data_IF_829011921403
#
_entry.id   IF_829011921403
#
_cell.length_a   1.000
_cell.length_b   1.000
_cell.length_c   1.000
_cell.angle_alpha   90.00
_cell.angle_beta   90.00
_cell.angle_gamma   90.00
#
_symmetry.space_group_name_H-M   'P 1'
#
loop_
_entity.id
_entity.type
_entity.pdbx_description
1 polymer ?
#
# COMPACT_ATOMS: atom_id res chain seq x y z
N UNK A 1 -54.66 -54.14 16.97
CA UNK A 1 -54.23 -54.35 18.56
C UNK A 1 -52.69 -54.62 18.41
N UNK A 2 -51.55 -54.24 17.69
CA UNK A 2 -50.99 -53.55 19.43
C UNK A 2 -49.54 -54.76 19.14
N UNK A 3 -48.94 -53.69 18.29
CA UNK A 3 -47.59 -52.89 19.22
C UNK A 3 -46.31 -54.08 19.23
N UNK A 4 -45.27 -53.52 19.11
CA UNK A 4 -44.12 -53.91 19.75
C UNK A 4 -42.87 -52.71 18.91
N UNK A 5 -42.76 -52.01 19.60
CA UNK A 5 -41.49 -51.15 19.18
C UNK A 5 -40.35 -51.70 19.99
N UNK A 6 -39.53 -51.59 19.02
CA UNK A 6 -37.53 -52.09 19.13
C UNK A 6 -36.95 -50.87 19.44
N UNK A 7 -36.29 -50.61 20.77
CA UNK A 7 -35.46 -49.76 20.86
C UNK A 7 -33.91 -49.18 19.97
N UNK A 8 -33.60 -48.10 19.60
CA UNK A 8 -32.74 -47.87 19.46
C UNK A 8 -31.60 -47.63 20.17
N UNK A 9 -30.25 -47.99 19.88
CA UNK A 9 -29.14 -48.05 21.06
C UNK A 9 -28.16 -46.87 20.07
N UNK A 10 -28.61 -45.22 20.57
CA UNK A 10 -27.50 -45.02 20.51
C UNK A 10 -25.87 -45.11 21.31
N UNK A 11 -25.12 -45.47 20.40
CA UNK A 11 -23.63 -45.52 21.12
C UNK A 11 -22.58 -44.29 20.64
N UNK A 12 -22.78 -43.72 21.99
CA UNK A 12 -21.76 -42.45 22.25
C UNK A 12 -19.82 -43.02 21.88
N UNK A 13 -19.72 -42.46 20.94
CA UNK A 13 -18.23 -42.76 21.18
C UNK A 13 -17.32 -40.89 21.58
N UNK A 14 -16.87 -41.57 22.74
CA UNK A 14 -16.05 -40.62 23.88
C UNK A 14 -15.36 -39.98 22.85
N UNK A 15 -14.81 -38.47 22.57
CA UNK A 15 -13.76 -38.34 22.26
C UNK A 15 -12.98 -38.18 23.67
N UNK A 16 -11.42 -38.62 23.52
CA UNK A 16 -10.60 -38.83 24.11
C UNK A 16 -9.57 -37.67 24.34
N UNK A 17 -8.99 -36.55 24.56
CA UNK A 17 -8.16 -35.32 24.75
C UNK A 17 -7.19 -35.73 25.47
N UNK A 18 -5.95 -35.63 24.09
CA UNK A 18 -4.61 -35.91 24.20
C UNK A 18 -4.27 -35.31 23.05
N UNK A 19 -4.63 -33.54 22.95
CA UNK A 19 -3.95 -32.62 21.83
C UNK A 19 -4.42 -31.11 22.96
N UNK A 20 -3.65 -30.95 24.17
CA UNK A 20 -4.09 -29.69 25.16
C UNK A 20 -2.93 -29.25 25.66
N UNK A 21 -1.39 -29.85 25.47
CA UNK A 21 -0.42 -29.45 26.42
C UNK A 21 0.73 -28.93 25.19
N UNK A 22 1.00 -28.21 24.34
CA UNK A 22 1.61 -27.59 23.20
C UNK A 22 1.43 -26.62 22.67
N UNK A 23 0.08 -25.70 23.81
CA UNK A 23 -0.16 -24.24 23.72
C UNK A 23 0.49 -23.60 24.67
N UNK A 24 1.45 -22.95 24.68
CA UNK A 24 1.99 -22.19 24.70
C UNK A 24 3.42 -21.82 24.87
N UNK A 25 3.96 -20.39 24.17
CA UNK A 25 4.61 -20.08 23.20
C UNK A 25 3.79 -20.19 21.69
N UNK A 26 3.25 -19.46 20.97
CA UNK A 26 3.60 -18.66 20.08
C UNK A 26 2.37 -17.80 19.50
N UNK A 27 2.26 -16.56 20.23
CA UNK A 27 1.66 -15.09 19.83
C UNK A 27 1.66 -15.12 18.74
N UNK A 28 1.16 -15.90 17.44
CA UNK A 28 0.16 -15.61 16.07
C UNK A 28 -0.44 -15.66 15.59
N UNK A 29 -1.95 -15.25 15.44
CA UNK A 29 -3.05 -15.19 14.96
C UNK A 29 -2.85 -16.29 13.82
N UNK A 30 -3.55 -17.00 14.09
CA UNK A 30 -4.50 -17.93 12.75
C UNK A 30 -5.73 -17.58 12.49
N UNK A 31 -5.69 -17.11 11.19
CA UNK A 31 -6.38 -16.76 10.85
C UNK A 31 -7.23 -18.05 9.18
N UNK A 32 -7.55 -18.49 9.68
CA UNK A 32 -8.47 -19.66 8.90
C UNK A 32 -9.32 -18.79 7.71
N UNK A 33 -8.00 -18.83 6.56
CA UNK A 33 -9.04 -18.83 5.45
C UNK A 33 -9.61 -20.06 4.51
N UNK A 34 -10.81 -20.28 5.13
CA UNK A 34 -11.70 -21.55 4.26
C UNK A 34 -11.62 -21.08 2.78
N UNK A 35 -10.76 -21.39 1.63
CA UNK A 35 -11.60 -21.85 0.54
C UNK A 35 -11.67 -22.91 0.20
N UNK A 36 -12.99 -23.10 0.20
CA UNK A 36 -13.30 -24.32 -0.42
C UNK A 36 -13.84 -23.69 -1.58
N UNK A 37 -13.50 -24.15 -2.81
CA UNK A 37 -14.39 -23.75 -3.75
C UNK A 37 -15.23 -25.10 -4.15
N UNK A 38 -16.24 -24.51 -5.11
CA UNK A 38 -17.06 -26.03 -5.24
C UNK A 38 -16.40 -27.03 -6.02
N UNK A 39 -15.97 -28.39 -6.06
CA UNK A 39 -16.24 -29.20 -6.76
C UNK A 39 -17.29 -29.15 -7.86
N UNK A 40 -16.99 -29.49 -9.24
CA UNK A 40 -17.43 -29.67 -10.30
C UNK A 40 -18.09 -31.26 -10.35
N UNK A 41 -19.39 -31.27 -10.22
CA UNK A 41 -19.50 -32.87 -10.32
C UNK A 41 -20.38 -33.21 -11.30
N UNK A 42 -20.12 -34.05 -12.97
CA UNK A 42 -20.63 -33.83 -14.15
C UNK A 42 -21.70 -34.70 -13.80
N UNK A 43 -23.36 -34.41 -14.98
CA UNK A 43 -24.12 -34.89 -14.77
C UNK A 43 -24.66 -35.82 -15.33
N UNK A 44 -23.92 -37.12 -15.15
CA UNK A 44 -24.84 -38.12 -15.72
C UNK A 44 -24.41 -39.40 -15.52
N UNK A 45 -25.21 -40.83 -15.45
CA UNK A 45 -25.69 -41.61 -15.06
C UNK A 45 -25.82 -42.16 -13.44
N UNK A 46 -27.59 -42.23 -13.39
CA UNK A 46 -28.14 -43.01 -12.53
C UNK A 46 -27.60 -44.54 -12.63
N UNK A 47 -27.12 -44.58 -11.87
CA UNK A 47 -27.88 -46.48 -11.25
C UNK A 47 -27.08 -46.50 -9.51
N UNK A 48 -27.14 -46.87 -8.86
CA UNK A 48 -26.83 -47.52 -7.75
C UNK A 48 -25.80 -48.01 -7.23
N UNK A 49 -25.17 -47.60 -6.38
CA UNK A 49 -24.06 -48.70 -5.94
C UNK A 49 -23.43 -47.33 -4.17
N UNK A 50 -23.46 -48.59 -3.49
CA UNK A 50 -23.14 -47.64 -2.21
C UNK A 50 -21.54 -47.21 -2.35
N UNK A 51 -21.13 -46.64 -1.65
CA UNK A 51 -19.54 -46.13 -1.82
C UNK A 51 -18.90 -46.40 -0.47
N UNK A 52 -18.19 -47.57 -0.40
CA UNK A 52 -17.47 -47.97 0.22
C UNK A 52 -16.16 -47.11 0.35
N UNK A 53 -15.81 -46.05 1.23
CA UNK A 53 -14.68 -44.68 1.43
C UNK A 53 -13.46 -46.04 1.95
N UNK A 54 -12.87 -46.60 0.96
CA UNK A 54 -11.34 -47.03 1.48
C UNK A 54 -10.47 -46.56 1.88
N UNK A 55 -9.99 -47.43 3.24
CA UNK A 55 -9.52 -46.47 4.11
C UNK A 55 -8.04 -46.47 3.54
N UNK A 56 -7.51 -46.88 2.37
CA UNK A 56 -6.18 -46.28 1.55
C UNK A 56 -6.38 -45.05 1.03
N UNK A 57 -8.00 -44.52 0.92
CA UNK A 57 -7.94 -42.88 -0.19
C UNK A 57 -7.95 -41.96 1.32
N UNK A 58 -8.46 -42.15 2.70
CA UNK A 58 -7.54 -41.89 3.57
C UNK A 58 -6.22 -41.62 4.20
N UNK A 59 -5.74 -42.39 4.30
CA UNK A 59 -4.53 -42.40 4.66
C UNK A 59 -3.39 -42.18 3.44
N UNK A 60 -4.09 -41.93 2.29
CA UNK A 60 -3.36 -41.07 1.20
C UNK A 60 -3.49 -39.77 1.45
N UNK A 61 -4.44 -39.44 1.66
CA UNK A 61 -5.07 -38.15 1.79
C UNK A 61 -3.90 -37.19 3.34
N UNK A 62 -3.95 -38.17 4.64
CA UNK A 62 -3.29 -38.05 5.80
C UNK A 62 -1.78 -38.08 5.47
N UNK A 63 -1.27 -38.44 4.33
CA UNK A 63 0.32 -38.71 3.87
C UNK A 63 0.30 -37.38 3.44
N UNK A 64 -0.14 -36.96 2.05
CA UNK A 64 -0.08 -35.93 1.46
C UNK A 64 -0.40 -34.63 2.25
N UNK A 65 -1.07 -34.33 2.83
CA UNK A 65 -1.03 -33.19 3.97
C UNK A 65 0.07 -33.54 5.17
N UNK A 66 0.65 -34.39 5.69
CA UNK A 66 1.48 -34.38 6.31
C UNK A 66 3.04 -34.34 5.99
N UNK A 67 2.98 -34.96 4.67
CA UNK A 67 4.34 -34.47 3.64
C UNK A 67 3.97 -33.08 3.48
N UNK A 68 3.12 -32.43 3.12
CA UNK A 68 2.90 -30.81 2.85
C UNK A 68 3.31 -30.43 4.46
N UNK A 69 2.81 -30.69 5.63
CA UNK A 69 3.40 -29.64 6.80
C UNK A 69 4.44 -30.36 6.72
N UNK A 70 5.50 -31.40 6.78
CA UNK A 70 6.52 -31.09 6.64
C UNK A 70 7.18 -30.47 5.51
N UNK A 71 6.91 -30.77 4.53
CA UNK A 71 7.57 -29.61 3.77
C UNK A 71 8.03 -28.38 4.33
N UNK A 72 6.50 -28.00 4.22
CA UNK A 72 6.00 -26.62 4.75
C UNK A 72 7.10 -26.48 6.59
N UNK A 73 7.49 -27.65 6.98
CA UNK A 73 8.19 -27.07 8.03
C UNK A 73 9.54 -26.96 7.92
N UNK A 74 9.99 -28.05 7.56
CA UNK A 74 11.34 -27.94 6.65
C UNK A 74 11.86 -26.73 5.54
N UNK A 75 10.90 -25.90 4.71
CA UNK A 75 11.06 -25.08 4.36
C UNK A 75 11.13 -23.64 5.48
N UNK A 76 10.21 -23.84 6.79
CA UNK A 76 10.91 -23.24 7.77
C UNK A 76 11.69 -23.10 8.52
N UNK A 77 12.41 -24.24 8.53
CA UNK A 77 13.90 -24.66 9.27
C UNK A 77 15.17 -24.38 8.43
N UNK A 78 14.73 -23.87 6.93
CA UNK A 78 16.19 -23.44 6.33
C UNK A 78 15.76 -21.85 5.98
N UNK A 79 15.00 -20.88 6.36
CA UNK A 79 14.64 -19.85 6.27
C UNK A 79 16.26 -18.81 6.72
N UNK A 80 16.54 -18.06 5.67
CA UNK A 80 17.23 -17.56 6.76
C UNK A 80 17.03 -15.95 7.65
N UNK A 81 17.41 -16.44 8.94
CA UNK A 81 16.92 -15.28 9.91
C UNK A 81 18.18 -14.39 10.21
N UNK A 82 18.04 -13.43 10.81
CA UNK A 82 18.88 -12.15 11.40
C UNK A 82 20.26 -12.62 11.96
N UNK A 83 21.26 -12.51 11.49
CA UNK A 83 22.55 -12.46 12.59
C UNK A 83 23.07 -11.52 13.56
N UNK A 84 21.81 -10.52 13.36
CA UNK A 84 22.76 -9.25 14.35
C UNK A 84 21.04 -9.06 15.16
N UNK A 85 20.85 -8.75 16.55
CA UNK A 85 19.69 -8.50 17.11
C UNK A 85 19.41 -7.10 17.25
N UNK A 86 20.78 -6.54 17.20
CA UNK A 86 20.79 -5.17 16.92
C UNK A 86 20.29 -4.37 15.83
N UNK A 87 20.73 -5.17 14.45
CA UNK A 87 20.29 -4.33 12.99
C UNK A 87 19.27 -4.95 12.84
N UNK A 88 18.73 -6.39 13.48
CA UNK A 88 17.02 -6.17 13.71
C UNK A 88 16.06 -4.96 14.14
N UNK A 89 16.31 -5.04 15.52
CA UNK A 89 15.98 -3.70 15.84
C UNK A 89 15.87 -2.85 14.88
N UNK A 90 16.54 -1.84 14.55
CA UNK A 90 17.52 -1.22 13.36
C UNK A 90 16.27 -1.32 12.88
N UNK A 91 16.80 -2.39 11.73
CA UNK A 91 15.76 -2.40 10.88
C UNK A 91 14.28 -2.44 11.17
N UNK A 92 13.71 -2.77 11.96
CA UNK A 92 12.03 -2.43 12.14
C UNK A 92 11.84 -1.04 12.87
N UNK A 93 12.62 0.05 13.66
CA UNK A 93 12.46 1.04 13.99
C UNK A 93 12.44 1.89 12.97
N UNK A 94 13.43 1.77 11.85
CA UNK A 94 13.56 2.71 10.51
C UNK A 94 12.07 2.65 9.64
N UNK A 95 11.56 1.11 9.73
CA UNK A 95 10.81 0.77 8.62
C UNK A 95 9.44 0.74 8.94
N UNK A 96 9.34 1.15 10.68
CA UNK A 96 7.93 1.97 11.15
C UNK A 96 8.35 3.61 11.15
N UNK A 97 9.28 3.93 11.24
CA UNK A 97 9.66 5.62 10.88
C UNK A 97 9.28 5.73 9.64
N UNK A 98 9.25 4.99 8.69
CA UNK A 98 9.50 5.17 7.11
C UNK A 98 7.76 5.18 7.06
N UNK A 99 6.69 4.55 7.73
CA UNK A 99 5.70 4.13 7.78
C UNK A 99 5.07 5.53 8.60
N UNK A 100 5.06 5.71 9.68
CA UNK A 100 4.31 6.82 10.13
C UNK A 100 4.83 8.16 9.38
N UNK A 101 6.00 8.71 8.76
CA UNK A 101 6.27 9.24 8.53
C UNK A 101 5.58 10.12 7.01
N UNK A 102 5.40 8.48 5.97
CA UNK A 102 4.53 8.66 4.82
C UNK A 102 3.19 8.84 5.06
N UNK A 103 2.58 7.86 6.04
CA UNK A 103 1.21 7.70 6.53
C UNK A 103 0.62 9.35 6.91
N UNK A 104 1.21 10.47 7.78
CA UNK A 104 1.07 11.16 8.29
C UNK A 104 0.74 12.51 7.40
N UNK A 105 1.61 12.28 6.10
CA UNK A 105 1.37 13.24 4.62
C UNK A 105 -0.25 12.87 4.24
N UNK A 106 -1.27 11.89 4.14
CA UNK A 106 -2.64 11.44 3.55
C UNK A 106 -3.27 12.46 4.66
N UNK A 107 -2.92 12.56 6.16
CA UNK A 107 -4.69 12.88 6.53
C UNK A 107 -4.61 14.50 6.33
N UNK A 108 -3.87 15.29 6.50
CA UNK A 108 -4.45 16.80 6.08
C UNK A 108 -5.40 17.31 4.66
N UNK A 109 -4.86 16.18 3.36
CA UNK A 109 -6.06 16.17 2.38
C UNK A 109 -7.13 15.86 2.81
N UNK A 110 -7.28 14.45 3.52
CA UNK A 110 -8.83 13.63 4.15
C UNK A 110 -9.63 14.86 5.02
N UNK A 111 -8.41 15.35 5.64
CA UNK A 111 -9.41 16.40 6.85
C UNK A 111 -10.04 17.62 5.71
N UNK A 112 -9.10 18.00 5.01
CA UNK A 112 -9.21 19.67 3.90
C UNK A 112 -10.59 19.43 3.56
N UNK A 113 -10.64 18.33 2.81
CA UNK A 113 -11.81 17.86 2.42
C UNK A 113 -12.90 17.40 2.84
N UNK A 114 -13.11 17.05 4.23
CA UNK A 114 -14.22 16.73 4.92
C UNK A 114 -14.57 18.22 6.13
N UNK A 115 -13.83 19.43 5.88
CA UNK A 115 -14.13 20.25 6.65
C UNK A 115 -14.61 21.40 5.52
N UNK A 116 -14.01 21.42 4.82
CA UNK A 116 -14.80 22.01 3.36
C UNK A 116 -16.00 21.71 2.71
N UNK A 117 -15.90 20.54 2.87
CA UNK A 117 -17.42 20.01 2.50
C UNK A 117 -16.97 20.07 0.59
N UNK A 118 -16.17 19.98 0.09
CA UNK A 118 -15.32 20.66 -1.25
C UNK A 118 -13.85 19.78 -1.29
N UNK A 119 -14.02 19.65 -2.67
CA UNK A 119 -12.89 19.34 -3.33
C UNK A 119 -11.99 19.73 -4.76
N UNK A 120 -13.05 21.61 -4.61
CA UNK A 120 -12.65 21.76 -4.81
C UNK A 120 -10.73 22.53 -5.13
N UNK A 121 -9.68 22.41 -5.81
CA UNK A 121 -8.42 22.11 -6.10
C UNK A 121 -7.64 21.26 -5.78
N UNK A 122 -8.33 20.05 -5.74
CA UNK A 122 -7.71 18.58 -5.53
C UNK A 122 -7.63 18.30 -7.30
N UNK A 123 -6.24 18.13 -7.91
CA UNK A 123 -6.18 17.57 -8.69
C UNK A 123 -7.05 16.17 -9.01
N UNK A 124 -7.75 15.89 -10.15
CA UNK A 124 -8.65 14.35 -10.21
C UNK A 124 -7.73 13.54 -10.55
N UNK A 125 -6.92 13.72 -11.30
CA UNK A 125 -5.57 13.09 -12.11
C UNK A 125 -4.53 12.56 -10.93
N UNK A 126 -4.23 13.16 -10.09
CA UNK A 126 -3.41 12.92 -9.42
C UNK A 126 -4.00 11.84 -8.07
N UNK A 127 -5.33 12.00 -7.67
CA UNK A 127 -6.13 10.97 -7.20
C UNK A 127 -6.02 9.63 -7.72
N UNK A 128 -6.59 9.57 -9.23
CA UNK A 128 -6.47 8.34 -9.64
C UNK A 128 -5.19 7.57 -10.49
N UNK A 129 -4.31 8.48 -10.61
CA UNK A 129 -3.04 7.80 -10.80
C UNK A 129 -2.27 7.36 -9.31
N UNK A 130 -2.11 7.96 -8.30
CA UNK A 130 -1.97 7.08 -7.03
C UNK A 130 -2.85 5.98 -6.34
N UNK A 131 -4.07 6.39 -6.99
CA UNK A 131 -4.66 4.87 -6.32
C UNK A 131 -4.21 3.65 -7.11
N UNK A 132 -3.92 3.70 -8.39
CA UNK A 132 -3.08 2.88 -8.99
C UNK A 132 -1.49 2.30 -9.05
N UNK A 133 -0.99 3.07 -8.17
CA UNK A 133 0.26 3.09 -7.50
C UNK A 133 0.10 2.53 -6.42
N UNK A 134 -0.56 3.23 -5.45
CA UNK A 134 -0.91 1.93 -4.25
C UNK A 134 -1.23 0.73 -4.56
N UNK A 135 -2.38 0.98 -4.76
CA UNK A 135 -3.26 -0.90 -4.88
C UNK A 135 -2.00 -1.50 -5.53
N UNK A 136 -1.32 -0.95 -6.55
CA UNK A 136 -0.09 -2.14 -7.55
C UNK A 136 0.93 -2.30 -6.26
N UNK A 137 1.32 -1.19 -5.59
CA UNK A 137 2.50 -1.40 -4.54
C UNK A 137 1.83 -2.48 -3.46
N UNK A 138 0.33 -2.50 -3.09
CA UNK A 138 -0.21 -3.15 -2.09
C UNK A 138 -0.07 -5.03 -2.62
N UNK A 139 -0.84 -5.13 -3.89
CA UNK A 139 -0.65 -6.49 -4.75
C UNK A 139 0.97 -6.83 -4.52
N UNK A 140 1.84 -6.06 -4.74
CA UNK A 140 3.25 -6.33 -4.39
C UNK A 140 4.08 -7.03 -3.34
N UNK A 141 3.50 -6.32 -2.30
CA UNK A 141 3.76 -6.29 -0.98
C UNK A 141 2.97 -7.43 -0.56
N UNK A 142 1.65 -7.58 -0.55
CA UNK A 142 0.98 -8.59 0.54
C UNK A 142 1.32 -9.85 -0.41
N UNK A 143 1.18 -10.20 -1.45
CA UNK A 143 1.75 -11.20 -1.91
C UNK A 143 2.91 -11.52 -1.87
N UNK A 144 3.86 -11.18 -2.13
CA UNK A 144 5.19 -11.58 -1.46
C UNK A 144 5.42 -11.83 -0.04
N UNK A 145 4.90 -11.03 0.65
CA UNK A 145 4.68 -10.95 2.03
C UNK A 145 3.68 -12.31 2.52
N UNK A 146 2.83 -12.64 2.21
CA UNK A 146 1.38 -13.78 2.64
C UNK A 146 1.64 -14.71 1.84
N UNK A 147 2.02 -14.99 0.69
CA UNK A 147 1.79 -16.02 -0.37
C UNK A 147 3.07 -17.01 -0.27
N UNK A 148 3.15 -18.45 0.19
CA UNK A 148 4.41 -19.33 0.40
C UNK A 148 4.23 -20.24 -0.78
N UNK A 149 3.78 -19.77 -2.22
CA UNK A 149 4.09 -20.24 -3.59
C UNK A 149 4.74 -19.01 -3.91
N UNK A 150 4.87 -17.35 -3.91
CA UNK A 150 5.57 -16.45 -4.12
C UNK A 150 6.97 -16.24 -3.84
N UNK A 151 6.78 -16.83 -2.42
CA UNK A 151 7.91 -16.50 -1.34
C UNK A 151 9.40 -17.58 -2.02
N UNK A 152 8.57 -18.87 -2.43
CA UNK A 152 9.19 -20.03 -2.98
C UNK A 152 9.66 -19.93 -4.13
N UNK A 153 9.07 -18.96 -5.11
CA UNK A 153 9.75 -18.20 -6.06
C UNK A 153 10.67 -17.66 -6.40
N UNK A 154 10.76 -16.91 -5.24
CA UNK A 154 11.67 -15.80 -4.86
C UNK A 154 12.70 -16.52 -4.28
N UNK A 155 12.84 -17.67 -3.47
CA UNK A 155 14.16 -18.59 -2.89
C UNK A 155 14.68 -19.34 -4.42
N UNK A 156 13.55 -19.75 -5.09
CA UNK A 156 14.30 -20.30 -6.16
C UNK A 156 14.98 -19.77 -7.07
N UNK A 157 14.87 -17.84 -7.33
CA UNK A 157 15.30 -17.13 -7.93
C UNK A 157 17.01 -16.73 -7.67
N UNK A 158 16.20 -16.16 -6.19
CA UNK A 158 17.68 -15.09 -5.36
C UNK A 158 18.29 -16.08 -4.36
N UNK A 159 17.78 -17.57 -3.72
CA UNK A 159 18.38 -18.61 -3.06
C UNK A 159 17.84 -18.47 -1.55
N UNK A 160 17.83 -19.73 -0.62
CA UNK A 160 17.24 -20.21 0.18
C UNK A 160 17.76 -19.49 1.45
N UNK A 161 19.28 -18.95 1.10
CA UNK A 161 19.39 -18.02 2.57
C UNK A 161 19.69 -16.93 2.38
N UNK A 162 18.57 -16.18 1.50
CA UNK A 162 18.04 -14.67 1.71
C UNK A 162 16.72 -14.76 2.57
N UNK A 163 16.71 -13.25 2.79
CA UNK A 163 15.55 -12.97 3.37
C UNK A 163 14.17 -12.21 2.24
N UNK A 164 13.24 -12.44 2.93
CA UNK A 164 12.35 -11.88 1.27
C UNK A 164 12.26 -10.51 1.99
N UNK A 165 12.62 -9.44 0.77
CA UNK A 165 12.75 -8.07 1.02
C UNK A 165 11.62 -6.95 1.17
N UNK A 166 10.46 -8.02 1.93
CA UNK A 166 9.31 -7.28 2.54
C UNK A 166 8.74 -7.57 3.80
N UNK A 167 8.95 -5.94 4.24
CA UNK A 167 8.41 -6.45 5.78
C UNK A 167 6.83 -6.18 6.18
N UNK A 168 6.83 -5.97 7.59
CA UNK A 168 5.24 -5.64 7.90
C UNK A 168 4.64 -4.07 7.65
N UNK A 169 5.94 -3.56 7.94
CA UNK A 169 5.86 -2.15 7.80
C UNK A 169 5.48 -1.83 6.15
N UNK A 170 5.95 -2.79 5.26
CA UNK A 170 5.61 -1.97 4.06
C UNK A 170 4.06 -2.51 3.41
N UNK A 171 3.65 -3.60 3.61
CA UNK A 171 2.53 -4.22 3.74
C UNK A 171 1.31 -3.32 4.76
N UNK A 172 1.57 -2.65 5.92
CA UNK A 172 0.79 -1.76 6.75
C UNK A 172 0.94 -0.48 5.69
N UNK A 173 1.64 -0.06 5.37
CA UNK A 173 1.85 1.37 4.82
C UNK A 173 0.92 1.63 3.28
N UNK A 174 1.00 0.41 2.26
CA UNK A 174 0.62 0.40 1.42
C UNK A 174 -0.91 -0.10 1.68
N UNK A 175 -1.39 -0.75 2.52
CA UNK A 175 -3.33 -1.14 2.84
C UNK A 175 -2.96 0.48 3.29
N UNK A 176 -2.84 1.34 4.23
CA UNK A 176 -2.99 2.52 4.93
C UNK A 176 -2.88 3.47 3.59
N UNK A 177 -2.07 3.78 2.12
CA UNK A 177 -2.55 4.60 1.24
C UNK A 177 -3.74 4.18 0.28
N UNK A 178 -4.28 2.92 -0.19
CA UNK A 178 -5.02 2.62 -0.76
C UNK A 178 -6.35 2.92 0.03
N UNK A 179 -6.01 2.62 1.45
CA UNK A 179 -7.53 3.00 2.28
C UNK A 179 -7.73 4.62 2.07
N UNK A 180 -6.57 5.15 2.27
CA UNK A 180 -6.97 7.03 3.02
C UNK A 180 -6.83 7.53 1.10
N UNK A 181 -6.98 7.07 0.16
CA UNK A 181 -6.44 7.40 -1.60
C UNK A 181 -8.32 6.81 -2.06
N UNK A 182 -8.77 5.82 -1.23
CA UNK A 182 -9.93 5.69 -1.68
C UNK A 182 -11.02 6.30 -0.71
N UNK A 183 -10.53 6.49 0.47
CA UNK A 183 -11.22 7.70 1.40
C UNK A 183 -11.80 9.33 0.68
N UNK A 184 -10.05 9.59 -0.14
CA UNK A 184 -10.54 10.84 -1.33
C UNK A 184 -11.53 10.81 -2.12
N UNK A 185 -10.90 9.28 -2.67
CA UNK A 185 -11.84 9.27 -4.17
C UNK A 185 -13.84 9.15 -3.99
N UNK A 186 -14.20 8.94 -2.55
CA UNK A 186 -15.40 8.71 -1.58
C UNK A 186 -15.57 10.28 -1.72
N UNK A 187 -14.77 10.73 -1.11
CA UNK A 187 -15.05 12.61 -0.97
C UNK A 187 -14.57 13.51 -2.52
N UNK A 188 -14.40 12.63 -3.26
CA UNK A 188 -14.51 13.16 -4.71
C UNK A 188 -15.97 13.14 -4.99
N UNK A 189 -16.48 12.06 -5.28
CA UNK A 189 -17.76 11.26 -5.62
C UNK A 189 -18.87 12.33 -4.75
N UNK A 190 -18.73 12.77 -3.58
CA UNK A 190 -20.00 13.28 -2.67
C UNK A 190 -19.94 14.78 -2.58
N UNK A 191 -18.39 15.25 -2.57
CA UNK A 191 -18.41 16.55 -2.47
C UNK A 191 -17.91 17.66 -3.37
N UNK A 192 -18.51 18.87 -3.47
CA UNK A 192 -18.23 19.83 -4.41
C UNK A 192 -17.07 19.73 -5.40
N UNK A 193 -16.98 19.66 -6.55
CA UNK A 193 -15.64 19.54 -7.44
C UNK A 193 -15.93 20.38 -8.30
N UNK A 194 -16.89 21.10 -8.59
CA UNK A 194 -16.84 22.44 -9.62
C UNK A 194 -16.59 21.75 -11.00
N UNK A 195 -16.19 22.55 -12.14
CA UNK A 195 -16.33 21.33 -13.43
C UNK A 195 -14.74 20.40 -13.09
N UNK A 196 -14.14 20.32 -12.14
CA UNK A 196 -12.83 19.50 -12.14
C UNK A 196 -13.09 18.18 -13.07
N UNK A 197 -12.44 17.55 -14.22
CA UNK A 197 -12.71 16.03 -14.69
C UNK A 197 -11.05 15.04 -14.70
N UNK A 198 -11.15 14.10 -14.62
CA UNK A 198 -9.74 13.71 -14.64
C UNK A 198 -9.47 13.73 -16.47
N UNK A 199 -8.68 14.21 -16.46
CA UNK A 199 -8.30 14.52 -18.08
C UNK A 199 -8.10 13.37 -18.78
N UNK A 200 -7.96 13.14 -20.10
CA UNK A 200 -8.08 12.28 -21.26
C UNK A 200 -6.72 11.58 -20.86
N UNK A 201 -5.09 12.35 -20.55
CA UNK A 201 -4.43 12.02 -20.60
C UNK A 201 -4.48 10.62 -19.39
N UNK A 202 -4.21 11.47 -17.93
CA UNK A 202 -4.10 10.31 -17.08
C UNK A 202 -5.48 9.07 -17.38
N UNK A 203 -6.88 9.41 -18.04
CA UNK A 203 -7.29 8.03 -18.19
C UNK A 203 -6.46 7.50 -19.18
N UNK A 204 -6.05 7.60 -20.48
CA UNK A 204 -5.05 7.01 -21.18
C UNK A 204 -3.77 5.87 -20.99
N UNK A 205 -3.57 6.93 -19.75
CA UNK A 205 -2.36 6.34 -18.64
C UNK A 205 -2.87 5.15 -17.95
N UNK A 206 -4.05 5.37 -17.13
CA UNK A 206 -4.68 4.39 -16.44
C UNK A 206 -5.17 3.15 -17.04
N UNK A 207 -5.60 2.96 -18.29
CA UNK A 207 -6.54 2.37 -19.13
C UNK A 207 -5.41 1.40 -19.20
N UNK A 208 -4.13 2.44 -20.25
CA UNK A 208 -2.81 1.39 -20.39
C UNK A 208 -2.13 0.69 -19.51
N UNK A 209 -2.15 0.52 -18.29
CA UNK A 209 -1.14 0.14 -17.59
C UNK A 209 -2.66 -0.66 -17.36
N UNK A 210 -3.76 -0.76 -17.16
CA UNK A 210 -4.48 -1.68 -16.37
C UNK A 210 -4.46 -3.22 -17.25
N UNK A 211 -4.51 -2.60 -18.92
CA UNK A 211 -4.79 -3.48 -19.82
C UNK A 211 -3.48 -4.12 -19.83
N UNK A 212 -2.26 -3.53 -19.56
CA UNK A 212 -0.87 -4.17 -19.47
C UNK A 212 -1.14 -5.04 -18.32
N UNK A 213 -1.51 -4.84 -16.94
CA UNK A 213 -1.66 -5.41 -16.16
C UNK A 213 -2.75 -6.59 -16.26
N UNK A 214 -3.37 -6.77 -17.52
CA UNK A 214 -4.41 -7.62 -17.51
C UNK A 214 -4.29 -8.61 -18.37
N UNK A 215 -2.97 -7.89 -19.28
CA UNK A 215 -2.30 -8.93 -20.34
C UNK A 215 -1.21 -10.28 -19.60
N UNK A 216 -0.69 -9.15 -18.56
CA UNK A 216 0.25 -10.22 -18.06
C UNK A 216 0.24 -10.79 -16.78
N UNK A 217 -1.47 -10.87 -16.18
CA UNK A 217 -1.84 -11.76 -15.89
C UNK A 217 -2.31 -13.38 -16.16
N UNK A 218 -2.67 -12.87 -17.34
CA UNK A 218 -3.25 -13.92 -18.60
C UNK A 218 -1.73 -14.61 -18.79
N UNK A 219 -1.00 -14.20 -19.06
CA UNK A 219 0.68 -14.84 -19.33
C UNK A 219 1.08 -15.49 -18.26
N UNK A 220 0.90 -15.20 -17.46
CA UNK A 220 1.84 -15.99 -15.78
C UNK A 220 0.69 -16.83 -15.33
N UNK A 221 -0.91 -16.78 -16.00
CA UNK A 221 -1.42 -18.43 -15.38
C UNK A 221 -1.24 -19.41 -15.62
N UNK A 222 -1.24 -19.57 -17.42
CA UNK A 222 -0.54 -21.22 -17.76
C UNK A 222 0.68 -21.23 -17.27
N UNK A 223 1.63 -20.35 -16.49
CA UNK A 223 2.81 -20.75 -16.55
C UNK A 223 3.63 -20.71 -14.87
N UNK A 224 2.62 -19.98 -14.05
CA UNK A 224 2.14 -19.76 -12.94
C UNK A 224 3.45 -18.86 -12.08
N UNK A 225 3.60 -18.07 -12.91
CA UNK A 225 4.73 -17.15 -12.98
C UNK A 225 4.85 -15.64 -12.14
N UNK A 226 4.00 -15.95 -10.49
CA UNK A 226 3.69 -15.47 -10.04
C UNK A 226 4.70 -14.44 -9.88
N UNK A 227 5.42 -14.70 -9.17
CA UNK A 227 6.69 -13.86 -8.83
C UNK A 227 6.88 -12.64 -10.05
N UNK A 228 7.11 -12.70 -11.27
CA UNK A 228 7.21 -12.30 -12.46
C UNK A 228 5.87 -11.13 -12.67
N UNK A 229 4.79 -11.53 -12.54
CA UNK A 229 3.52 -11.11 -12.42
C UNK A 229 3.80 -9.91 -11.25
N UNK A 230 3.98 -10.32 -9.93
CA UNK A 230 4.09 -8.91 -8.70
C UNK A 230 5.19 -7.95 -9.09
N UNK A 231 6.16 -8.48 -9.74
CA UNK A 231 7.35 -7.52 -10.34
C UNK A 231 6.75 -7.01 -11.16
N UNK A 232 6.22 -7.11 -12.07
CA UNK A 232 5.54 -6.06 -13.10
C UNK A 232 4.58 -4.79 -11.92
N UNK A 233 3.85 -5.37 -10.90
CA UNK A 233 3.29 -4.43 -10.38
C UNK A 233 3.83 -3.49 -9.88
N UNK A 234 5.44 -4.12 -9.17
CA UNK A 234 6.36 -3.50 -8.72
C UNK A 234 6.74 -2.40 -9.70
N UNK A 235 6.91 -2.60 -10.71
CA UNK A 235 7.53 -1.99 -11.77
C UNK A 235 6.48 -0.28 -12.40
N UNK A 236 5.02 -0.90 -12.19
CA UNK A 236 4.16 0.10 -12.16
C UNK A 236 4.12 0.83 -11.29
N UNK A 237 4.40 0.91 -9.99
CA UNK A 237 4.14 1.82 -8.85
C UNK A 237 5.62 2.85 -9.11
N UNK A 238 6.46 2.12 -9.44
CA UNK A 238 7.50 2.96 -9.71
C UNK A 238 7.14 4.01 -10.70
N UNK A 239 7.29 3.64 -12.03
CA UNK A 239 6.92 4.40 -13.23
C UNK A 239 5.52 5.46 -12.68
N UNK A 240 4.62 5.29 -12.12
CA UNK A 240 3.64 5.87 -11.73
C UNK A 240 4.08 7.14 -10.73
N UNK A 241 4.75 6.62 -10.06
CA UNK A 241 5.75 7.82 -9.40
C UNK A 241 6.52 8.94 -9.81
N UNK A 242 7.30 8.68 -10.50
CA UNK A 242 8.02 9.49 -11.95
C UNK A 242 7.04 10.51 -12.78
N UNK A 243 5.87 10.02 -12.77
CA UNK A 243 5.00 10.63 -13.99
C UNK A 243 4.34 11.24 -12.86
N UNK A 244 4.18 11.19 -11.90
CA UNK A 244 3.67 12.14 -10.09
C UNK A 244 4.61 13.32 -10.02
N UNK A 245 5.97 13.28 -9.71
CA UNK A 245 7.10 14.27 -9.54
C UNK A 245 7.14 15.09 -10.71
N UNK A 246 7.40 15.01 -11.95
CA UNK A 246 7.57 15.73 -13.06
C UNK A 246 7.03 17.06 -13.12
N UNK A 247 5.73 16.39 -13.82
CA UNK A 247 5.06 18.04 -13.64
C UNK A 247 4.92 18.88 -12.74
N UNK A 248 5.41 18.28 -10.99
CA UNK A 248 5.37 19.61 -10.51
C UNK A 248 6.95 20.29 -9.96
N UNK A 249 7.49 19.69 -10.68
CA UNK A 249 9.40 19.98 -10.89
C UNK A 249 9.51 21.23 -11.79
N UNK A 250 8.22 20.64 -12.40
CA UNK A 250 8.71 21.53 -13.99
C UNK A 250 7.26 22.68 -14.12
N UNK A 251 6.47 22.87 -13.37
CA UNK A 251 5.20 23.92 -12.82
C UNK A 251 6.02 24.83 -11.65
N UNK A 252 6.56 24.14 -10.46
CA UNK A 252 7.49 24.93 -9.98
C UNK A 252 8.54 25.81 -10.68
N UNK A 253 9.39 24.65 -11.44
CA UNK A 253 10.81 26.19 -12.24
C UNK A 253 9.91 26.86 -13.12
N UNK A 254 8.74 26.56 -13.80
CA UNK A 254 8.09 27.42 -14.94
C UNK A 254 7.63 28.64 -13.81
N UNK A 255 6.30 28.72 -12.99
CA UNK A 255 6.36 29.47 -12.52
C UNK A 255 7.24 30.83 -11.30
N UNK A 256 8.63 29.90 -10.83
CA UNK A 256 9.21 30.68 -9.97
C UNK A 256 9.04 31.04 -8.70
N UNK A 257 7.76 29.81 -8.17
CA UNK A 257 7.09 30.11 -7.08
C UNK A 257 6.88 28.16 -6.75
N UNK A 258 6.79 28.63 -5.14
CA UNK A 258 6.44 26.94 -5.06
C UNK A 258 5.05 27.40 -3.82
N UNK A 259 4.47 28.77 -4.11
CA UNK A 259 3.32 28.89 -3.51
C UNK A 259 2.21 27.86 -3.62
N UNK A 260 1.39 27.66 -2.36
CA UNK A 260 0.11 26.28 -2.98
C UNK A 260 0.64 25.11 -2.84
N UNK A 261 1.85 24.64 -2.40
CA UNK A 261 3.02 23.38 -1.84
C UNK A 261 3.13 23.71 -0.93
N UNK A 262 2.72 22.13 -0.06
CA UNK A 262 3.07 21.76 1.43
C UNK A 262 4.29 21.10 1.54
N UNK A 263 5.12 22.37 1.94
CA UNK A 263 7.08 21.98 2.22
C UNK A 263 6.82 20.96 3.42
N UNK A 264 6.28 20.93 4.38
CA UNK A 264 5.81 20.32 5.32
C UNK A 264 5.68 18.52 4.74
N UNK A 265 4.61 18.33 3.85
CA UNK A 265 4.38 17.27 2.80
C UNK A 265 5.77 16.60 2.39
N UNK A 266 6.74 17.35 1.69
CA UNK A 266 7.73 17.13 1.19
C UNK A 266 9.18 16.57 2.49
N UNK A 267 9.36 17.76 3.44
CA UNK A 267 9.79 17.02 4.47
C UNK A 267 9.83 15.27 4.77
N UNK A 268 8.01 15.18 5.11
CA UNK A 268 7.73 13.82 5.86
C UNK A 268 8.07 12.65 4.33
N UNK A 269 8.19 13.36 3.14
CA UNK A 269 8.22 12.41 2.05
C UNK A 269 9.50 11.85 2.21
N UNK A 270 10.97 12.78 2.33
CA UNK A 270 12.26 12.78 2.17
C UNK A 270 12.41 11.68 3.25
N UNK A 271 12.06 12.12 4.59
CA UNK A 271 11.94 11.22 5.97
C UNK A 271 11.81 9.91 5.71
N UNK A 272 10.87 9.45 4.85
CA UNK A 272 9.81 8.35 5.13
C UNK A 272 11.09 7.76 3.84
N UNK A 273 11.67 8.34 2.90
CA UNK A 273 12.18 7.70 1.66
C UNK A 273 13.83 7.38 2.22
N UNK A 274 13.96 8.54 2.99
CA UNK A 274 15.39 8.17 3.87
C UNK A 274 15.35 6.65 5.11
N UNK A 275 14.42 6.90 5.48
CA UNK A 275 14.48 5.89 6.54
C UNK A 275 14.22 4.15 6.01
N UNK A 276 13.08 4.82 4.69
CA UNK A 276 12.83 3.50 3.82
C UNK A 276 14.41 2.72 3.05
N UNK A 277 14.52 3.51 2.49
CA UNK A 277 15.93 3.26 1.88
C UNK A 277 17.12 2.65 3.12
N UNK A 278 17.05 3.24 4.09
CA UNK A 278 18.15 3.21 5.15
C UNK A 278 18.13 1.73 5.89
N UNK A 279 16.32 0.97 6.04
CA UNK A 279 15.74 0.04 6.57
C UNK A 279 16.25 -1.37 5.55
N UNK A 280 16.14 -0.91 3.79
CA UNK A 280 17.37 -1.67 3.02
C UNK A 280 18.04 -2.26 3.60
N UNK A 281 19.39 -0.87 3.71
CA UNK A 281 20.77 -0.91 3.80
C UNK A 281 21.03 -1.76 5.19
N UNK A 282 20.22 -1.66 6.22
CA UNK A 282 20.40 -2.61 7.55
C UNK A 282 20.05 -3.83 7.16
N UNK A 283 19.54 -4.61 6.62
CA UNK A 283 18.90 -5.58 6.09
C UNK A 283 20.64 -5.79 5.06
N UNK A 284 20.96 -5.31 4.01
CA UNK A 284 21.75 -6.06 3.44
C UNK A 284 22.87 -6.14 4.47
N UNK A 285 23.45 -5.09 5.27
CA UNK A 285 24.94 -5.36 5.88
C UNK A 285 24.68 -6.67 6.60
N UNK A 286 23.52 -6.96 7.45
CA UNK A 286 23.30 -7.64 8.65
C UNK A 286 23.27 -9.30 7.48
N UNK A 287 22.73 -9.53 6.24
CA UNK A 287 23.17 -10.42 5.41
C UNK A 287 24.23 -10.70 4.34
N UNK A 288 24.74 -9.82 4.42
CA UNK A 288 26.29 -9.47 3.84
C UNK A 288 25.65 -9.85 1.99
N UNK A 289 24.89 -9.36 1.93
CA UNK A 289 24.03 -9.19 0.44
C UNK A 289 23.05 -8.37 -0.36
N UNK A 290 23.68 -8.13 -1.52
CA UNK A 290 22.62 -6.67 -2.23
C UNK A 290 21.35 -7.64 -2.69
N UNK A 291 20.95 -8.72 -2.43
CA UNK A 291 19.64 -9.02 -2.88
C UNK A 291 18.25 -8.70 -2.79
N UNK A 292 18.63 -7.48 -1.12
CA UNK A 292 17.87 -7.22 -0.45
C UNK A 292 17.36 -5.94 -1.88
N UNK A 293 18.45 -5.41 -2.04
CA UNK A 293 18.23 -4.45 -3.14
C UNK A 293 17.24 -4.44 -4.36
N UNK A 294 17.77 -5.69 -5.08
CA UNK A 294 17.49 -5.97 -6.56
C UNK A 294 16.42 -7.03 -6.30
N UNK A 295 16.25 -7.80 -5.00
CA UNK A 295 14.90 -8.24 -5.60
C UNK A 295 13.49 -7.79 -4.87
N UNK A 296 13.71 -6.29 -4.24
CA UNK A 296 12.73 -5.45 -4.07
C UNK A 296 13.13 -3.94 -4.90
N UNK A 297 13.23 -4.17 -6.05
CA UNK A 297 13.93 -2.83 -6.97
C UNK A 297 12.82 -1.85 -7.12
N UNK A 298 11.63 -2.46 -7.04
CA UNK A 298 10.47 -0.77 -6.92
C UNK A 298 10.82 -0.43 -5.66
N UNK A 299 10.86 -0.83 -4.51
CA UNK A 299 11.20 -0.16 -2.67
C UNK A 299 12.48 0.27 -2.88
N UNK A 300 13.56 -0.12 -3.71
CA UNK A 300 14.56 0.73 -3.61
C UNK A 300 14.36 2.10 -4.76
N UNK A 301 14.06 1.91 -5.63
CA UNK A 301 13.37 2.83 -6.69
C UNK A 301 12.66 3.99 -6.39
N UNK A 302 11.91 3.45 -5.36
CA UNK A 302 11.12 4.64 -4.81
C UNK A 302 11.44 5.42 -3.92
N UNK A 303 12.44 4.99 -2.71
CA UNK A 303 12.97 5.69 -2.15
C UNK A 303 14.28 6.72 -2.83
N UNK A 304 14.76 6.10 -3.68
CA UNK A 304 15.72 6.71 -5.04
C UNK A 304 15.10 8.33 -5.05
N UNK A 305 13.85 7.62 -5.86
CA UNK A 305 13.11 8.60 -6.67
C UNK A 305 12.62 9.65 -5.82
N UNK A 306 11.79 9.20 -5.29
CA UNK A 306 11.30 10.23 -3.69
C UNK A 306 12.27 11.22 -3.15
N UNK A 307 13.67 10.64 -2.53
CA UNK A 307 14.76 11.42 -2.41
C UNK A 307 15.10 12.08 -2.69
N UNK A 308 15.25 11.70 -4.56
CA UNK A 308 15.88 13.48 -5.57
C UNK A 308 14.91 13.74 -5.57
N UNK A 309 13.49 13.44 -5.95
CA UNK A 309 12.78 14.70 -6.06
C UNK A 309 12.04 15.91 -4.93
N UNK A 310 12.16 15.25 -3.41
CA UNK A 310 12.27 16.12 -2.04
C UNK A 310 13.54 16.79 -2.20
N UNK A 311 14.75 16.32 -2.55
CA UNK A 311 16.28 17.50 -2.93
C UNK A 311 15.43 18.79 -3.46
N UNK A 312 14.93 18.01 -5.00
CA UNK A 312 14.74 19.17 -5.65
C UNK A 312 13.58 20.05 -5.12
N UNK A 313 12.82 19.78 -4.94
CA UNK A 313 11.68 20.57 -4.29
C UNK A 313 11.85 21.10 -2.93
N UNK A 314 13.01 20.59 -2.10
CA UNK A 314 13.45 21.87 -1.21
C UNK A 314 14.40 22.29 -1.62
N UNK A 315 15.37 22.38 -2.79
CA UNK A 315 16.43 23.45 -3.39
C UNK A 315 15.40 24.46 -4.41
N UNK A 316 14.14 24.33 -4.84
CA UNK A 316 12.98 24.90 -5.31
C UNK A 316 12.30 26.06 -4.00
N UNK A 317 12.11 25.18 -2.91
CA UNK A 317 11.03 26.39 -2.16
C UNK A 317 12.23 27.14 -1.10
N UNK A 318 13.38 26.39 -0.89
CA UNK A 318 14.45 27.33 0.07
C UNK A 318 15.43 28.07 -0.42
N UNK A 319 15.91 27.31 -1.20
CA UNK A 319 16.66 28.10 -2.26
C UNK A 319 17.08 29.15 -3.38
N UNK A 320 16.11 28.60 -4.44
CA UNK A 320 15.48 29.21 -5.84
C UNK A 320 14.35 30.08 -5.97
N UNK A 321 13.50 29.95 -5.13
CA UNK A 321 12.32 30.45 -5.04
C UNK A 321 11.70 30.56 -3.08
N UNK A 322 12.73 31.07 -2.12
CA UNK A 322 12.20 31.30 -0.74
C UNK A 322 11.12 32.47 -1.26
N UNK A 323 10.10 32.50 -0.37
CA UNK A 323 9.06 33.33 -0.03
C UNK A 323 9.74 35.08 0.24
N UNK A 324 9.36 35.63 -0.25
CA UNK A 324 9.79 37.02 -0.26
C UNK A 324 9.05 37.73 1.25
N UNK A 325 9.49 37.53 1.92
CA UNK A 325 8.68 37.93 3.69
C UNK A 325 7.83 38.83 2.95
N UNK A 326 6.43 39.46 3.02
CA UNK A 326 6.02 40.17 2.56
C UNK A 326 6.32 41.03 3.82
N UNK A 327 7.26 41.73 3.98
CA UNK A 327 7.48 43.26 4.88
C UNK A 327 5.92 43.73 5.26
N UNK A 328 5.50 43.09 6.93
CA UNK A 328 4.21 43.63 7.05
C UNK A 328 4.09 45.34 6.84
N UNK A 329 3.18 45.66 6.18
CA UNK A 329 3.24 46.67 5.98
C UNK A 329 2.65 47.75 7.62
N UNK A 330 3.41 47.43 8.27
CA UNK A 330 2.63 47.70 9.51
C UNK A 330 3.70 49.27 10.09
N UNK A 331 3.81 49.94 9.45
CA UNK A 331 4.43 51.69 8.88
C UNK A 331 3.75 52.45 8.09
N UNK A 332 2.50 52.62 7.66
CA UNK A 332 1.52 53.75 7.64
C UNK A 332 0.26 53.43 8.01
N UNK A 333 -0.34 52.94 8.63
CA UNK A 333 -1.43 52.96 9.48
C UNK A 333 -1.52 54.05 10.70
N UNK A 334 -0.58 54.83 10.86
CA UNK A 334 -0.36 55.85 12.17
C UNK A 334 0.30 57.35 11.72
N UNK A 335 -0.80 58.08 10.65
CA UNK A 335 -0.61 58.84 10.71
C UNK A 335 -1.91 59.88 10.00
N UNK A 336 -2.52 60.29 10.93
CA UNK A 336 -3.75 61.01 10.52
C UNK A 336 -4.82 60.50 10.98
N UNK A 337 -5.39 60.60 12.50
CA UNK A 337 -6.56 60.70 12.85
C UNK A 337 -7.19 62.14 13.31
N UNK A 338 -7.69 62.46 11.86
CA UNK A 338 -9.03 63.77 11.96
C UNK A 338 -10.77 63.42 11.83
N UNK A 339 -11.38 63.94 12.60
CA UNK A 339 -12.66 63.56 12.19
C UNK A 339 -13.45 64.27 11.96
N UNK A 340 -14.50 64.60 11.20
CA UNK A 340 -15.92 64.96 10.53
C UNK A 340 -15.58 66.16 9.42
N UNK A 341 -16.42 65.76 8.09
CA UNK A 341 -18.13 66.42 8.11
C UNK A 341 -19.19 65.62 7.12
N UNK A 342 -19.83 65.54 7.32
CA UNK A 342 -21.30 65.05 7.40
C UNK A 342 -21.47 65.55 5.47
N UNK A 343 -22.27 64.57 4.43
CA UNK A 343 -22.63 64.96 3.24
C UNK A 343 -23.66 65.93 2.79
N UNK A 344 -23.76 66.65 3.34
CA UNK A 344 -24.73 67.90 3.29
C UNK A 344 -24.13 69.39 2.14
N UNK A 345 -22.96 69.61 1.82
CA UNK A 345 -22.58 70.70 1.63
C UNK A 345 -22.38 70.28 -0.43
N UNK A 346 -22.44 69.32 -1.10
CA UNK A 346 -21.77 69.26 -1.96
C UNK A 346 -23.32 69.67 -3.02
N UNK A 347 -24.06 71.08 -2.81
CA UNK A 347 -24.66 71.23 -3.89
C UNK A 347 -25.03 72.48 -3.83
N UNK A 348 -23.66 73.31 -3.69
CA UNK A 348 -23.63 75.05 -3.69
C UNK A 348 -22.86 75.27 -4.40
N UNK A 349 -21.80 74.47 -5.63
CA UNK A 349 -20.87 75.44 -6.55
C UNK A 349 -20.88 75.15 -7.73
N UNK A 350 -22.24 75.15 -8.38
CA UNK A 350 -22.75 75.82 -9.63
C UNK A 350 -23.34 77.10 -9.29
N UNK A 351 -22.88 77.75 -9.93
CA UNK A 351 -22.90 79.44 -10.15
C UNK A 351 -22.18 80.02 -9.21
N UNK A 352 -21.08 80.69 -9.77
CA UNK A 352 -20.63 81.75 -10.02
C UNK A 352 -19.23 81.98 -10.78
#
# INVERSE_FOLDING_TARGET
>A
VGERIGTKRVSYIHVSSHILAYIHYSSYITISVTIMGPIYIPHTLRTHSRFNYNKKTILSGKETLQRFFSFSLSLLREMASWNSSPLEITYEILGWTAFLSWSVSFYPQVILNFRRKSVVGLNMDFVVLNLIKHSSYLIYNACLYFSPVIQKQYFEKYGYGQMIPVAANDVAFSIHAVLLTSIILFQVSIYERGNQKVSKISIGIVSAVLLIAAVCFFVALPSHSWLWLISVFNSIQVFMTVIKYIPQAAMNFMRKSTDGFSIGNILLDFSGGVANYAQMAVQSIDQNSWVNFYGNIGKTSISLVSIFFDILFMCQHYVLYPAKKRLVSSKFDKEGVEPLIDSSDLSKLENV
#
